data_IF_357787112288
#
_entry.id   IF_357787112288
#
_cell.length_a   1.000
_cell.length_b   1.000
_cell.length_c   1.000
_cell.angle_alpha   90.00
_cell.angle_beta   90.00
_cell.angle_gamma   90.00
#
_symmetry.space_group_name_H-M   'P 1'
#
loop_
_entity.id
_entity.type
_entity.pdbx_description
1 polymer ?
#
# COMPACT_ATOMS: atom_id res chain seq x y z
N UNK A 1 74.08 -33.75 19.66
CA UNK A 1 73.48 -32.79 19.47
C UNK A 1 72.85 -31.84 18.53
N UNK A 2 71.68 -32.11 17.88
CA UNK A 2 71.31 -31.65 16.90
C UNK A 2 70.84 -30.01 16.88
N UNK A 3 71.04 -29.30 15.64
CA UNK A 3 71.19 -28.14 15.41
C UNK A 3 69.83 -28.29 14.52
N UNK A 4 68.52 -28.29 14.17
CA UNK A 4 67.76 -27.87 13.68
C UNK A 4 67.45 -26.57 12.67
N UNK A 5 68.06 -26.38 11.63
CA UNK A 5 67.99 -25.88 10.56
C UNK A 5 66.91 -25.17 10.35
N UNK A 6 66.34 -24.03 10.92
CA UNK A 6 64.76 -23.61 10.52
C UNK A 6 64.07 -23.06 9.05
N UNK A 7 64.39 -23.66 8.45
CA UNK A 7 63.85 -23.19 6.89
C UNK A 7 62.93 -22.27 6.76
N UNK A 8 63.09 -21.05 6.50
CA UNK A 8 61.90 -19.92 6.18
C UNK A 8 61.03 -20.25 4.80
N UNK A 9 59.96 -20.17 5.23
CA UNK A 9 58.86 -20.69 4.35
C UNK A 9 58.50 -19.13 3.67
N UNK A 10 59.09 -19.24 2.24
CA UNK A 10 58.96 -17.65 1.32
C UNK A 10 57.44 -17.68 1.00
N UNK A 11 56.24 -16.85 1.59
CA UNK A 11 55.28 -16.55 0.70
C UNK A 11 55.24 -16.42 -0.09
N UNK A 12 54.34 -16.97 -1.28
CA UNK A 12 54.11 -16.35 -2.54
C UNK A 12 54.00 -15.05 -2.99
N UNK A 13 55.03 -14.18 -3.30
CA UNK A 13 54.75 -12.81 -3.76
C UNK A 13 53.91 -12.88 -5.29
N UNK A 14 52.35 -12.91 -5.08
CA UNK A 14 51.62 -12.47 -5.95
C UNK A 14 51.97 -11.15 -6.43
N UNK A 15 52.34 -11.06 -7.62
CA UNK A 15 52.81 -9.67 -8.64
C UNK A 15 52.11 -9.64 -9.74
N UNK A 16 50.61 -8.99 -10.04
CA UNK A 16 49.73 -8.82 -11.09
C UNK A 16 50.69 -8.40 -12.11
N UNK A 17 50.26 -8.77 -13.29
CA UNK A 17 51.02 -8.09 -14.50
C UNK A 17 50.41 -6.90 -15.01
N UNK A 18 51.41 -6.14 -15.61
CA UNK A 18 50.86 -4.50 -15.66
C UNK A 18 49.67 -4.42 -16.97
N UNK A 19 49.18 -5.26 -17.65
CA UNK A 19 48.04 -6.27 -18.10
C UNK A 19 46.83 -6.47 -17.48
N UNK A 20 47.11 -6.97 -16.24
CA UNK A 20 46.07 -7.29 -14.91
C UNK A 20 45.62 -6.03 -13.98
N UNK A 21 46.68 -4.70 -14.28
CA UNK A 21 46.48 -3.67 -13.44
C UNK A 21 45.73 -2.41 -14.28
N UNK A 22 46.12 -2.78 -15.53
CA UNK A 22 45.40 -2.00 -16.81
C UNK A 22 43.94 -2.21 -16.94
N UNK A 23 43.58 -3.57 -17.32
CA UNK A 23 42.18 -4.17 -17.13
C UNK A 23 41.47 -3.75 -15.80
N UNK A 24 41.87 -3.62 -14.27
CA UNK A 24 41.60 -3.25 -13.22
C UNK A 24 40.90 -1.99 -13.47
N UNK A 25 41.88 -1.16 -13.61
CA UNK A 25 41.68 0.64 -13.82
C UNK A 25 40.72 0.47 -14.56
N UNK A 26 40.58 0.03 -15.88
CA UNK A 26 39.65 0.51 -16.87
C UNK A 26 37.89 -0.04 -16.30
N UNK A 27 37.79 -1.19 -15.50
CA UNK A 27 37.00 -1.71 -14.99
C UNK A 27 36.50 -0.66 -14.02
N UNK A 28 37.62 0.06 -12.86
CA UNK A 28 36.91 0.81 -11.89
C UNK A 28 36.56 1.90 -13.17
N UNK A 29 37.43 2.50 -13.60
CA UNK A 29 36.96 3.65 -14.57
C UNK A 29 35.70 3.63 -15.06
N UNK A 30 35.41 2.68 -15.40
CA UNK A 30 33.76 2.46 -16.43
C UNK A 30 32.67 2.56 -15.07
N UNK A 31 32.63 1.87 -14.26
CA UNK A 31 31.92 1.03 -13.03
C UNK A 31 31.94 2.64 -12.29
N UNK A 32 32.85 3.87 -12.29
CA UNK A 32 32.99 5.05 -12.20
C UNK A 32 32.31 6.07 -12.64
N UNK A 33 32.02 5.81 -14.19
CA UNK A 33 31.77 6.54 -15.03
C UNK A 33 29.91 6.28 -15.13
N UNK A 34 29.75 5.15 -14.91
CA UNK A 34 28.17 4.35 -14.84
C UNK A 34 27.85 5.34 -13.04
N UNK A 35 28.24 5.34 -12.09
CA UNK A 35 28.06 5.83 -11.14
C UNK A 35 27.85 7.17 -10.93
N UNK A 36 28.84 7.82 -11.56
CA UNK A 36 28.57 9.88 -11.70
C UNK A 36 27.80 9.83 -12.63
N UNK A 37 27.41 9.18 -13.55
CA UNK A 37 26.56 9.65 -14.49
C UNK A 37 25.09 9.08 -13.63
N UNK A 38 24.54 8.06 -12.97
CA UNK A 38 23.72 7.95 -12.11
C UNK A 38 23.26 8.98 -10.89
N UNK A 39 24.63 10.02 -10.54
CA UNK A 39 24.25 10.69 -9.60
C UNK A 39 23.71 12.07 -10.15
N UNK A 40 24.93 12.27 -11.04
CA UNK A 40 24.00 13.44 -12.28
C UNK A 40 22.63 13.42 -12.57
N UNK A 41 22.31 12.05 -13.17
CA UNK A 41 21.00 11.94 -13.17
C UNK A 41 20.02 12.36 -12.04
N UNK A 42 20.02 11.82 -10.41
CA UNK A 42 20.01 12.20 -9.30
C UNK A 42 19.66 13.23 -8.86
N UNK A 43 20.76 13.95 -9.39
CA UNK A 43 20.82 15.42 -9.06
C UNK A 43 20.12 16.25 -9.38
N UNK A 44 19.49 16.01 -11.23
CA UNK A 44 18.64 16.61 -12.36
C UNK A 44 17.51 16.39 -11.55
N UNK A 45 17.11 15.13 -11.77
CA UNK A 45 15.60 15.14 -10.68
C UNK A 45 15.44 16.00 -9.38
N UNK A 46 16.05 15.60 -8.62
CA UNK A 46 16.51 16.50 -7.24
C UNK A 46 16.01 18.00 -7.69
N UNK A 47 16.79 18.57 -8.60
CA UNK A 47 16.62 20.31 -8.86
C UNK A 47 15.21 20.23 -9.46
N UNK A 48 15.10 19.19 -10.54
CA UNK A 48 13.29 19.59 -11.13
C UNK A 48 12.29 19.69 -9.94
N UNK A 49 12.39 18.61 -9.44
CA UNK A 49 11.47 18.42 -7.92
C UNK A 49 11.58 19.90 -6.64
N UNK A 50 12.63 20.10 -6.32
CA UNK A 50 12.23 21.55 -6.11
C UNK A 50 12.23 22.52 -6.96
N UNK A 51 12.16 22.54 -8.02
CA UNK A 51 11.93 24.32 -8.87
C UNK A 51 10.61 24.01 -9.17
N UNK A 52 9.72 22.73 -8.98
CA UNK A 52 8.00 22.18 -8.60
C UNK A 52 7.84 22.41 -7.17
N UNK A 53 8.32 22.79 -6.57
CA UNK A 53 8.37 23.47 -5.08
C UNK A 53 8.08 22.06 -4.07
N UNK A 54 8.67 20.88 -4.97
CA UNK A 54 8.23 19.24 -3.80
C UNK A 54 9.55 19.57 -3.00
N UNK A 55 9.68 18.31 -2.46
CA UNK A 55 10.97 18.18 -1.55
C UNK A 55 11.08 16.66 -1.79
N UNK A 56 12.40 16.31 -1.29
CA UNK A 56 13.08 14.96 -1.55
C UNK A 56 13.50 14.60 -0.04
N UNK A 57 13.65 13.18 0.64
CA UNK A 57 14.31 12.70 1.33
C UNK A 57 15.02 11.56 1.01
N UNK A 58 16.38 11.13 1.63
CA UNK A 58 16.92 10.43 1.15
C UNK A 58 16.68 9.05 2.18
N UNK A 59 17.40 7.91 1.84
CA UNK A 59 17.35 6.57 2.68
C UNK A 59 18.01 6.89 4.40
N UNK A 60 18.94 8.25 4.52
CA UNK A 60 19.24 8.56 6.11
C UNK A 60 18.68 9.39 6.73
N UNK A 61 17.32 10.12 5.91
CA UNK A 61 16.54 11.15 6.67
C UNK A 61 15.80 10.20 7.87
N UNK A 62 15.42 8.86 7.64
CA UNK A 62 13.96 8.26 8.34
C UNK A 62 14.67 7.57 9.34
N UNK A 63 16.21 7.48 9.36
CA UNK A 63 16.55 6.70 10.43
C UNK A 63 18.03 7.69 11.19
N UNK A 64 17.40 8.20 12.65
CA UNK A 64 18.38 8.49 13.39
C UNK A 64 20.06 8.67 12.45
N UNK A 65 20.07 9.89 11.99
CA UNK A 65 21.24 9.46 11.21
C UNK A 65 23.06 10.53 12.33
N UNK A 66 22.95 8.37 12.72
CA UNK A 66 24.26 8.40 13.36
C UNK A 66 25.44 7.60 12.38
N UNK A 67 26.81 8.51 12.04
CA UNK A 67 27.17 7.88 11.15
C UNK A 67 28.30 6.91 11.51
N UNK A 68 28.40 6.37 13.07
CA UNK A 68 29.47 5.36 13.71
C UNK A 68 28.00 4.19 13.79
N UNK A 69 26.73 4.12 13.29
CA UNK A 69 26.07 3.05 13.43
C UNK A 69 25.67 2.48 12.25
N UNK A 70 26.48 0.71 11.90
CA UNK A 70 25.83 0.62 10.83
C UNK A 70 24.25 0.66 10.97
N UNK A 71 23.59 1.21 10.16
CA UNK A 71 21.97 1.41 10.23
C UNK A 71 21.24 -0.29 10.39
N UNK A 72 20.53 -0.22 11.13
CA UNK A 72 19.44 -0.90 11.96
C UNK A 72 18.82 -2.38 10.46
N UNK A 73 19.17 -2.09 9.45
CA UNK A 73 19.23 -2.67 8.18
C UNK A 73 20.67 -3.32 7.54
N UNK A 74 21.74 -3.30 8.11
CA UNK A 74 23.30 -3.96 7.94
C UNK A 74 23.55 -3.07 6.96
N UNK A 75 23.29 -1.79 6.67
CA UNK A 75 23.83 -1.55 4.61
C UNK A 75 25.50 -0.42 5.30
N UNK A 76 26.33 -0.88 5.07
CA UNK A 76 27.44 0.07 5.29
C UNK A 76 26.98 1.48 4.63
N UNK A 77 27.46 2.43 5.31
CA UNK A 77 27.04 3.37 5.03
C UNK A 77 28.86 4.61 5.21
N UNK A 78 28.80 5.52 3.90
CA UNK A 78 29.68 6.67 4.12
C UNK A 78 29.94 7.98 5.44
N UNK A 79 31.00 7.86 5.72
CA UNK A 79 31.26 8.44 6.55
C UNK A 79 31.04 10.05 6.40
N UNK A 80 30.42 10.68 7.67
CA UNK A 80 30.36 12.42 7.49
C UNK A 80 30.90 13.54 6.71
N UNK A 81 32.15 13.34 6.97
CA UNK A 81 33.26 13.90 6.47
C UNK A 81 32.95 13.99 4.77
N UNK A 82 33.06 12.09 3.99
CA UNK A 82 33.10 12.27 2.71
C UNK A 82 31.48 13.14 2.24
N UNK A 83 30.62 12.72 2.77
CA UNK A 83 29.63 13.33 2.61
C UNK A 83 29.23 14.51 2.81
N UNK A 84 29.29 15.23 3.12
CA UNK A 84 29.48 16.78 3.81
C UNK A 84 30.52 17.59 2.54
N UNK A 85 31.47 16.39 1.81
CA UNK A 85 32.95 17.24 0.70
C UNK A 85 31.93 16.98 -0.42
N UNK A 86 31.29 15.51 -0.79
CA UNK A 86 30.92 14.86 -2.32
C UNK A 86 29.39 15.12 -2.27
N UNK A 87 29.26 15.49 -1.45
CA UNK A 87 27.48 15.61 -1.41
C UNK A 87 26.46 14.72 -1.09
N UNK A 88 25.37 14.37 -0.62
CA UNK A 88 24.47 14.02 -0.22
C UNK A 88 23.99 12.95 -1.42
N UNK A 89 23.90 13.38 -2.67
CA UNK A 89 23.72 12.49 -3.80
C UNK A 89 25.12 11.57 -4.23
N UNK A 90 25.69 11.62 -3.92
CA UNK A 90 26.90 10.70 -4.05
C UNK A 90 27.33 9.54 -3.58
N UNK A 91 26.18 9.73 -2.27
CA UNK A 91 26.51 9.23 -0.93
C UNK A 91 25.06 8.42 -0.46
N UNK A 92 23.71 8.48 -0.96
CA UNK A 92 22.43 7.89 -0.42
C UNK A 92 22.13 8.35 -1.46
N UNK A 93 20.90 7.26 -1.63
CA UNK A 93 20.00 7.43 -2.82
C UNK A 93 18.17 8.57 -2.32
N UNK A 94 17.74 8.82 -3.16
CA UNK A 94 16.66 9.51 -2.70
C UNK A 94 15.32 8.34 -2.70
N UNK A 95 14.87 8.51 -2.09
CA UNK A 95 13.81 7.03 -1.12
C UNK A 95 12.04 8.26 -1.08
N UNK A 96 12.18 8.58 0.01
CA UNK A 96 10.58 9.51 -0.27
C UNK A 96 11.24 10.93 -1.14
N UNK A 97 9.90 11.37 -2.24
CA UNK A 97 9.42 12.42 -3.30
C UNK A 97 8.45 12.95 -2.94
N UNK A 98 8.51 14.14 -2.27
CA UNK A 98 6.65 14.55 -2.04
C UNK A 98 6.71 15.96 -3.26
N UNK A 99 5.95 15.73 -4.11
CA UNK A 99 5.60 16.54 -5.10
C UNK A 99 4.02 17.31 -4.70
N UNK A 100 3.78 17.82 -3.51
CA UNK A 100 2.48 18.29 -2.89
C UNK A 100 2.90 19.83 -2.76
N UNK A 101 2.39 20.56 -3.71
CA UNK A 101 3.07 22.08 -3.57
C UNK A 101 3.06 22.25 -2.47
N UNK A 102 3.98 23.33 -1.91
CA UNK A 102 4.63 24.26 -0.75
C UNK A 102 3.68 25.64 -0.85
N UNK A 103 2.85 25.91 0.63
CA UNK A 103 2.27 27.22 0.41
C UNK A 103 2.68 28.18 -0.13
N UNK A 104 2.06 28.68 -1.01
CA UNK A 104 2.68 29.91 -2.44
C UNK A 104 3.35 29.76 -3.24
N UNK A 105 3.52 28.47 -3.49
CA UNK A 105 4.08 27.85 -4.64
C UNK A 105 3.63 27.86 -6.37
N UNK A 106 3.54 28.93 -6.92
CA UNK A 106 2.64 28.78 -8.73
C UNK A 106 2.68 27.91 -9.29
N UNK A 107 4.05 27.37 -9.62
CA UNK A 107 4.79 26.48 -10.40
C UNK A 107 4.30 24.79 -9.47
N UNK A 108 3.05 24.12 -10.15
CA UNK A 108 3.00 22.89 -9.68
C UNK A 108 3.82 21.68 -10.65
N UNK A 109 4.23 20.26 -9.37
CA UNK A 109 4.73 19.19 -10.51
C UNK A 109 3.43 19.41 -11.43
N UNK A 110 4.01 18.38 -12.88
CA UNK A 110 3.36 18.20 -14.17
C UNK A 110 4.34 16.50 -14.74
N UNK A 111 3.38 16.15 -15.58
CA UNK A 111 4.23 14.99 -16.54
C UNK A 111 5.87 14.83 -16.86
N UNK A 112 6.15 16.12 -17.07
CA UNK A 112 7.42 16.50 -16.89
C UNK A 112 8.29 16.22 -15.76
N UNK A 113 7.61 16.93 -14.74
CA UNK A 113 8.50 16.60 -13.60
C UNK A 113 9.07 15.30 -12.98
N UNK A 114 7.59 14.58 -13.38
CA UNK A 114 6.91 12.90 -12.87
C UNK A 114 8.06 12.35 -13.97
N UNK A 115 8.64 12.67 -15.40
CA UNK A 115 9.39 12.03 -16.39
C UNK A 115 11.01 11.92 -15.86
N UNK A 116 11.73 13.03 -14.73
CA UNK A 116 12.83 12.78 -13.54
C UNK A 116 12.90 12.21 -13.16
N UNK A 117 11.69 11.93 -11.95
CA UNK A 117 11.17 11.37 -10.92
C UNK A 117 11.94 9.55 -11.54
N UNK A 118 10.68 9.12 -12.29
CA UNK A 118 11.31 7.91 -13.36
C UNK A 118 12.94 7.60 -13.14
N UNK A 119 13.62 8.01 -13.35
CA UNK A 119 15.13 8.35 -13.17
C UNK A 119 15.62 7.66 -11.61
N UNK A 120 14.92 8.20 -10.39
CA UNK A 120 15.39 7.51 -9.11
C UNK A 120 14.42 6.29 -9.03
N UNK A 121 15.53 5.33 -9.21
CA UNK A 121 15.14 3.88 -9.20
C UNK A 121 15.52 3.18 -7.64
N UNK A 122 15.52 3.94 -6.59
CA UNK A 122 14.87 3.95 -4.83
C UNK A 122 13.78 4.21 -4.96
N UNK A 123 13.02 5.02 -5.08
CA UNK A 123 12.19 5.34 -4.81
C UNK A 123 10.74 4.86 -3.51
N UNK A 124 10.62 4.93 -2.74
CA UNK A 124 9.81 3.95 -2.22
C UNK A 124 8.45 4.92 -1.75
N UNK A 125 8.53 6.06 -1.58
CA UNK A 125 7.53 6.77 -1.35
C UNK A 125 7.39 7.98 -2.48
N UNK A 126 6.52 8.30 -3.15
CA UNK A 126 5.86 8.93 -3.91
C UNK A 126 4.74 10.00 -3.99
N UNK A 127 4.34 11.16 -3.01
CA UNK A 127 3.19 11.93 -3.14
C UNK A 127 2.94 12.85 -4.09
N UNK A 128 1.43 12.63 -4.89
CA UNK A 128 1.35 13.37 -5.75
C UNK A 128 -0.12 14.46 -5.92
N UNK A 129 -0.03 14.71 -4.44
CA UNK A 129 -1.50 15.25 -4.25
C UNK A 129 -1.33 16.59 -4.29
N UNK A 130 -2.24 17.38 -5.36
CA UNK A 130 -2.60 18.45 -5.34
C UNK A 130 -1.13 18.84 -6.61
N UNK A 131 -0.93 18.45 -7.88
CA UNK A 131 -0.32 18.28 -8.48
C UNK A 131 -1.09 18.31 -10.08
N UNK A 132 -0.33 18.63 -11.00
CA UNK A 132 -0.67 18.82 -12.30
C UNK A 132 -0.56 17.47 -13.08
N UNK A 133 -0.48 16.36 -12.61
CA UNK A 133 0.02 15.08 -13.32
C UNK A 133 -1.22 14.70 -13.65
N UNK A 134 -0.80 13.68 -14.93
CA UNK A 134 -2.11 13.50 -15.68
C UNK A 134 -1.99 11.40 -16.19
N UNK A 135 -2.92 11.37 -16.41
CA UNK A 135 -3.08 9.69 -17.22
C UNK A 135 -1.31 9.60 -17.97
N UNK A 136 -1.21 10.60 -18.60
CA UNK A 136 0.18 10.52 -19.68
C UNK A 136 1.43 10.66 -18.64
N UNK A 137 1.63 11.01 -17.65
CA UNK A 137 2.68 11.40 -16.61
C UNK A 137 2.56 10.23 -15.72
N UNK A 138 1.13 8.99 -16.04
CA UNK A 138 1.39 7.58 -14.92
C UNK A 138 2.50 6.98 -15.34
N UNK A 139 2.58 6.70 -16.82
CA UNK A 139 3.53 5.92 -17.53
C UNK A 139 4.72 5.78 -17.02
N UNK A 140 5.17 6.98 -16.28
CA UNK A 140 6.69 6.88 -15.68
C UNK A 140 6.49 6.81 -14.47
N UNK A 141 5.81 6.42 -13.50
CA UNK A 141 5.76 5.47 -12.14
C UNK A 141 5.61 4.10 -12.04
N UNK A 142 5.54 3.64 -13.34
CA UNK A 142 5.52 1.92 -13.85
C UNK A 142 6.91 1.45 -13.50
N UNK A 143 7.83 2.49 -13.84
CA UNK A 143 9.75 1.80 -13.45
C UNK A 143 10.21 1.75 -11.92
N UNK A 144 9.05 2.34 -11.20
CA UNK A 144 9.28 2.84 -9.96
C UNK A 144 9.34 1.12 -8.94
N UNK A 145 9.98 0.46 -9.17
CA UNK A 145 9.45 -0.90 -8.67
C UNK A 145 9.69 -1.11 -6.91
N UNK A 146 10.77 0.11 -6.76
CA UNK A 146 10.35 -0.72 -5.13
C UNK A 146 9.54 0.50 -4.42
N UNK A 147 8.49 1.16 -4.91
CA UNK A 147 7.54 2.09 -4.45
C UNK A 147 6.72 1.10 -3.81
N UNK A 148 6.54 1.46 -2.44
CA UNK A 148 5.79 1.04 -1.64
C UNK A 148 4.89 1.73 -1.12
N UNK A 149 4.60 2.91 -1.03
CA UNK A 149 2.99 3.92 -0.73
C UNK A 149 3.30 5.47 -2.03
N UNK A 150 2.15 5.59 -2.60
CA UNK A 150 1.93 6.41 -3.34
C UNK A 150 0.51 7.22 -3.28
N UNK A 151 0.71 8.69 -3.42
CA UNK A 151 -0.58 9.31 -3.08
C UNK A 151 -0.93 9.73 -4.48
N UNK A 152 -2.33 9.91 -4.89
CA UNK A 152 -2.73 9.98 -6.35
C UNK A 152 -3.74 10.98 -5.75
N UNK A 153 -3.64 11.97 -5.23
CA UNK A 153 -4.69 13.03 -5.49
C UNK A 153 -5.21 14.73 -6.15
N UNK A 154 -4.69 14.02 -7.39
CA UNK A 154 -4.88 14.72 -8.27
C UNK A 154 -5.82 14.54 -9.40
N UNK A 155 -6.35 15.72 -9.93
CA UNK A 155 -7.78 15.75 -10.88
C UNK A 155 -7.59 15.57 -12.37
N UNK A 156 -6.32 14.75 -12.53
CA UNK A 156 -5.68 14.68 -14.33
C UNK A 156 -6.02 13.36 -14.07
N UNK A 157 -5.25 12.46 -12.91
CA UNK A 157 -5.32 11.03 -13.28
C UNK A 157 -6.67 10.05 -13.12
N UNK A 158 -7.03 9.22 -13.80
CA UNK A 158 -8.13 8.35 -14.15
C UNK A 158 -7.95 7.05 -14.09
N UNK A 159 -8.79 5.73 -14.59
CA UNK A 159 -8.88 5.39 -14.62
C UNK A 159 -7.77 4.09 -15.67
N UNK A 160 -7.52 4.69 -16.52
CA UNK A 160 -6.71 4.60 -17.56
C UNK A 160 -4.88 4.92 -16.82
N UNK A 161 -4.76 5.70 -15.89
CA UNK A 161 -3.61 6.54 -15.39
C UNK A 161 -3.50 5.34 -14.20
N UNK A 162 -4.43 4.68 -13.30
CA UNK A 162 -4.36 3.59 -12.75
C UNK A 162 -3.94 2.67 -13.13
N UNK A 163 -3.86 2.17 -14.84
CA UNK A 163 -3.79 0.68 -15.04
C UNK A 163 -2.50 0.75 -15.14
N UNK A 164 -1.71 2.12 -15.17
CA UNK A 164 -0.04 1.84 -15.10
C UNK A 164 0.60 1.27 -14.33
N UNK A 165 -0.13 1.19 -13.19
CA UNK A 165 0.59 1.16 -11.57
C UNK A 165 0.23 -0.50 -11.69
N UNK A 166 -0.18 -1.50 -12.56
CA UNK A 166 -0.15 -2.56 -12.59
C UNK A 166 1.66 -3.49 -12.55
N UNK A 167 2.05 -3.33 -12.58
CA UNK A 167 3.46 -3.87 -12.27
C UNK A 167 4.37 -3.32 -11.31
N UNK A 168 3.57 -2.55 -10.41
CA UNK A 168 4.17 -2.23 -9.22
C UNK A 168 3.74 -3.69 -7.94
N UNK A 169 4.71 -4.49 -7.99
CA UNK A 169 4.55 -5.50 -7.27
C UNK A 169 4.77 -5.21 -5.64
N UNK A 170 5.58 -4.45 -5.69
CA UNK A 170 5.75 -4.01 -4.47
C UNK A 170 4.56 -2.97 -3.38
N UNK A 171 3.82 -2.05 -4.15
CA UNK A 171 2.94 -1.36 -3.68
C UNK A 171 2.09 -1.83 -2.72
N UNK A 172 1.91 -1.33 -1.40
CA UNK A 172 1.57 -1.75 -0.28
C UNK A 172 0.59 -0.77 -0.17
N UNK A 173 0.50 0.66 -0.29
CA UNK A 173 -0.70 1.51 0.00
C UNK A 173 -0.58 2.52 -0.90
N UNK A 174 -2.05 2.85 -1.41
CA UNK A 174 -2.24 3.96 -2.24
C UNK A 174 -3.64 4.82 -2.50
N UNK A 175 -3.10 6.08 -1.83
CA UNK A 175 -4.69 7.22 -1.43
C UNK A 175 -4.71 7.50 -3.22
N UNK A 176 -6.10 7.39 -3.24
CA UNK A 176 -6.61 8.14 -4.28
C UNK A 176 -7.58 9.06 -3.89
N UNK A 177 -7.72 9.84 -2.38
CA UNK A 177 -7.99 10.95 -2.12
C UNK A 177 -8.71 12.25 -3.47
N UNK A 178 -9.43 12.66 -3.30
CA UNK A 178 -9.38 13.83 -4.48
C UNK A 178 -9.22 13.39 -5.54
N UNK A 179 -8.92 12.55 -6.68
CA UNK A 179 -8.56 11.68 -7.68
C UNK A 179 -10.02 11.16 -8.89
N UNK A 180 -9.90 11.78 -9.52
CA UNK A 180 -11.24 10.95 -10.93
C UNK A 180 -11.21 9.67 -11.32
N UNK A 181 -10.58 8.87 -10.71
CA UNK A 181 -10.53 7.38 -10.38
C UNK A 181 -11.96 6.69 -10.10
N UNK A 182 -12.23 5.78 -10.46
CA UNK A 182 -13.80 5.39 -10.38
C UNK A 182 -13.25 3.55 -9.75
N UNK A 183 -14.71 3.14 -9.20
CA UNK A 183 -14.95 1.80 -8.40
C UNK A 183 -14.42 0.80 -9.47
N UNK A 184 -14.36 1.06 -10.37
CA UNK A 184 -14.27 -0.28 -11.61
C UNK A 184 -12.84 -0.31 -11.73
N UNK A 185 -12.14 1.38 -12.34
CA UNK A 185 -10.31 1.29 -11.64
C UNK A 185 -9.89 0.26 -10.64
N UNK A 186 -10.46 0.83 -9.60
CA UNK A 186 -10.08 0.50 -8.71
C UNK A 186 -10.00 -1.24 -8.49
N UNK A 187 -11.12 -1.80 -8.59
CA UNK A 187 -11.36 -3.09 -8.80
C UNK A 187 -10.09 -3.77 -9.74
N UNK A 188 -9.91 -3.29 -11.05
CA UNK A 188 -9.36 -3.73 -11.85
C UNK A 188 -7.47 -3.37 -11.15
N UNK A 189 -7.25 -2.75 -10.07
CA UNK A 189 -5.88 -2.74 -9.91
C UNK A 189 -5.79 -3.65 -8.90
N UNK A 190 -7.18 -3.82 -7.97
CA UNK A 190 -6.81 -4.90 -6.89
C UNK A 190 -6.73 -6.37 -7.41
N UNK A 191 -6.94 -6.55 -8.09
CA UNK A 191 -7.42 -7.84 -9.17
C UNK A 191 -5.61 -7.69 -9.74
N UNK A 192 -5.03 -6.20 -10.36
CA UNK A 192 -3.89 -6.87 -10.54
C UNK A 192 -2.58 -7.29 -9.56
N UNK A 193 -3.05 -6.30 -7.95
CA UNK A 193 -2.30 -5.69 -7.24
C UNK A 193 -3.23 -6.20 -5.83
N UNK A 194 -3.28 -7.67 -5.42
CA UNK A 194 -3.87 -8.43 -4.60
C UNK A 194 -3.76 -7.38 -3.36
N UNK A 195 -2.49 -7.34 -2.82
CA UNK A 195 -2.05 -6.79 -1.54
C UNK A 195 -2.30 -5.50 -1.45
N UNK A 196 -2.63 -4.44 -2.83
CA UNK A 196 -2.16 -3.51 -2.37
C UNK A 196 -3.73 -2.77 -1.41
N UNK A 197 -3.02 -1.71 -0.62
CA UNK A 197 -4.46 -1.05 0.29
C UNK A 197 -4.64 0.46 -0.51
N UNK A 198 -6.11 0.47 -0.65
CA UNK A 198 -6.23 1.47 -1.50
C UNK A 198 -7.41 2.76 -0.25
N UNK A 199 -6.44 3.51 -0.02
CA UNK A 199 -7.27 4.20 0.65
C UNK A 199 -8.33 5.48 0.02
N UNK A 200 -8.99 6.05 0.22
CA UNK A 200 -10.19 6.92 -0.62
C UNK A 200 -10.89 8.42 0.67
N UNK A 201 -11.15 9.23 -0.12
CA UNK A 201 -12.22 9.92 0.83
C UNK A 201 -13.08 9.57 1.85
N UNK A 202 -13.52 8.55 1.46
CA UNK A 202 -14.43 7.80 2.32
C UNK A 202 -14.15 7.30 3.87
N UNK A 203 -12.97 7.28 3.63
CA UNK A 203 -12.11 7.12 4.86
C UNK A 203 -12.30 7.81 5.34
N UNK A 204 -11.49 9.29 5.31
CA UNK A 204 -11.64 10.26 6.15
C UNK A 204 -12.87 11.11 6.48
N UNK A 205 -14.56 10.31 5.75
CA UNK A 205 -15.40 10.98 5.66
C UNK A 205 -16.13 9.68 6.78
N UNK A 206 -15.59 8.77 6.96
CA UNK A 206 -15.44 8.01 8.17
C UNK A 206 -14.92 8.80 9.47
N UNK A 207 -13.84 9.13 9.12
CA UNK A 207 -13.22 9.61 10.33
C UNK A 207 -14.03 10.86 10.92
N UNK A 208 -14.63 11.73 10.10
CA UNK A 208 -14.94 13.41 10.11
C UNK A 208 -16.25 12.66 11.10
N UNK A 209 -16.92 11.68 10.94
CA UNK A 209 -18.39 11.40 11.15
C UNK A 209 -18.50 10.49 12.45
N UNK A 210 -17.80 9.84 12.30
CA UNK A 210 -17.21 8.62 13.20
C UNK A 210 -17.83 8.99 14.80
N UNK A 211 -17.46 9.67 15.40
CA UNK A 211 -18.07 10.31 17.06
C UNK A 211 -19.28 10.67 16.92
N UNK A 212 -20.21 11.38 16.26
CA UNK A 212 -21.41 11.67 15.87
C UNK A 212 -22.26 10.19 15.58
N UNK A 213 -22.32 9.59 14.70
CA UNK A 213 -22.51 8.74 14.29
C UNK A 213 -22.33 7.10 15.00
N UNK A 214 -20.97 7.07 15.94
CA UNK A 214 -21.03 6.18 16.84
C UNK A 214 -22.16 6.40 18.05
N UNK A 215 -22.65 7.24 18.21
CA UNK A 215 -23.74 8.01 19.25
C UNK A 215 -25.13 8.10 18.55
N UNK A 216 -25.35 8.04 17.37
CA UNK A 216 -26.39 8.00 16.59
C UNK A 216 -26.86 7.14 15.49
N UNK A 217 -27.44 6.41 16.18
CA UNK A 217 -27.59 4.45 14.71
C UNK A 217 -28.21 5.43 13.63
N UNK A 218 -29.31 6.47 13.76
CA UNK A 218 -30.10 7.01 12.64
C UNK A 218 -29.27 7.99 11.81
N UNK A 219 -28.58 8.44 12.48
CA UNK A 219 -27.69 9.44 11.37
C UNK A 219 -26.53 8.29 10.88
N UNK A 220 -25.94 7.19 11.42
CA UNK A 220 -24.82 6.43 10.76
C UNK A 220 -25.66 5.46 9.55
N UNK A 221 -27.21 5.22 9.74
CA UNK A 221 -27.94 4.55 8.77
C UNK A 221 -27.95 5.63 7.37
N UNK A 222 -28.16 6.75 7.73
CA UNK A 222 -28.41 7.94 6.32
C UNK A 222 -27.05 8.16 5.48
N UNK A 223 -26.17 7.46 6.20
CA UNK A 223 -24.97 8.05 5.21
C UNK A 223 -24.95 6.84 4.27
N UNK A 224 -23.89 7.04 3.20
CA UNK A 224 -23.64 6.48 2.53
C UNK A 224 -23.04 5.35 2.71
N UNK A 225 -23.62 3.51 1.98
CA UNK A 225 -22.98 2.52 2.25
C UNK A 225 -21.54 2.64 2.82
N UNK A 226 -20.66 3.25 1.96
CA UNK A 226 -19.04 3.01 2.36
C UNK A 226 -18.60 3.10 3.54
N UNK A 227 -19.43 4.61 3.69
CA UNK A 227 -19.17 5.31 5.04
C UNK A 227 -20.15 4.52 6.40
N UNK A 228 -21.46 4.13 5.96
CA UNK A 228 -22.05 3.52 7.49
C UNK A 228 -21.63 2.23 7.40
N UNK A 229 -21.12 1.33 6.74
CA UNK A 229 -20.83 0.38 7.15
C UNK A 229 -19.39 0.01 7.88
N UNK A 230 -18.39 0.84 7.78
CA UNK A 230 -17.10 0.83 8.69
C UNK A 230 -17.88 1.59 10.07
N UNK A 231 -18.57 2.34 10.24
CA UNK A 231 -19.07 3.04 11.09
C UNK A 231 -20.11 2.33 12.16
N UNK A 232 -20.91 1.84 11.75
CA UNK A 232 -21.43 0.68 12.45
C UNK A 232 -21.20 -0.39 12.93
N UNK A 233 -20.14 -1.29 12.18
CA UNK A 233 -19.08 -1.78 12.50
C UNK A 233 -18.51 -1.46 13.60
N UNK A 234 -17.54 -0.01 13.20
CA UNK A 234 -16.87 0.28 14.88
C UNK A 234 -17.58 0.68 16.37
N UNK A 235 -19.26 0.99 15.54
CA UNK A 235 -20.39 1.35 17.34
C UNK A 235 -20.66 -0.37 17.95
N UNK A 236 -20.86 -1.78 16.95
CA UNK A 236 -20.89 -2.68 17.28
C UNK A 236 -19.65 -3.01 18.39
N UNK A 237 -18.23 -2.97 17.71
CA UNK A 237 -17.05 -3.12 18.54
C UNK A 237 -17.13 -2.51 19.86
N UNK A 238 -17.20 -0.86 19.88
CA UNK A 238 -17.42 -0.03 21.09
C UNK A 238 -18.85 -0.18 21.94
N UNK A 239 -19.94 -0.92 21.71
CA UNK A 239 -20.76 -1.39 22.11
C UNK A 239 -20.57 -2.85 22.69
N UNK A 240 -19.74 -3.55 22.81
CA UNK A 240 -19.42 -5.06 23.06
C UNK A 240 -18.24 -4.40 24.30
N UNK A 241 -17.05 -3.47 24.75
CA UNK A 241 -16.79 -3.08 25.23
C UNK A 241 -17.39 -2.05 26.10
N UNK A 242 -18.65 -1.24 25.75
CA UNK A 242 -18.89 -1.10 27.03
C UNK A 242 -20.30 -2.00 27.85
N UNK A 243 -20.50 -3.40 27.38
CA UNK A 243 -21.09 -4.29 27.51
C UNK A 243 -23.02 -3.59 27.41
N UNK A 244 -23.00 -3.05 26.55
CA UNK A 244 -24.61 -2.63 25.77
C UNK A 244 -24.78 -3.21 24.87
N UNK A 245 -25.45 -4.65 25.41
CA UNK A 245 -26.27 -5.47 24.12
C UNK A 245 -27.26 -4.96 23.71
N UNK A 246 -28.37 -4.48 23.68
CA UNK A 246 -29.02 -3.95 23.22
C UNK A 246 -28.67 -3.02 21.63
N UNK A 247 -27.79 -2.34 22.19
CA UNK A 247 -27.26 -1.55 21.24
C UNK A 247 -26.32 -1.88 20.01
N UNK A 248 -25.79 -3.04 20.87
CA UNK A 248 -24.71 -3.65 19.83
C UNK A 248 -25.84 -4.80 19.23
N UNK A 249 -26.68 -5.13 19.51
CA UNK A 249 -27.30 -6.02 18.47
C UNK A 249 -28.25 -4.88 17.09
N UNK A 250 -28.58 -3.71 17.94
CA UNK A 250 -29.16 -2.67 17.16
C UNK A 250 -28.15 -2.13 15.91
N UNK A 251 -26.94 -1.70 16.43
CA UNK A 251 -26.04 -1.94 15.02
C UNK A 251 -25.76 -2.83 14.47
N UNK A 252 -25.48 -4.19 14.91
CA UNK A 252 -25.62 -5.31 14.00
C UNK A 252 -26.78 -4.91 12.85
N UNK A 253 -28.19 -5.33 13.54
CA UNK A 253 -29.07 -5.08 12.36
C UNK A 253 -29.19 -3.78 11.63
N UNK A 254 -28.80 -3.06 12.10
CA UNK A 254 -28.72 -1.55 11.34
C UNK A 254 -27.80 -1.92 9.68
N UNK A 255 -26.24 -2.65 10.49
CA UNK A 255 -25.58 -3.09 9.32
C UNK A 255 -26.02 -3.89 8.24
N UNK A 256 -27.03 -5.13 8.92
CA UNK A 256 -27.41 -6.16 8.09
C UNK A 256 -28.41 -5.63 7.16
N UNK A 257 -29.44 -4.73 7.51
CA UNK A 257 -30.21 -3.49 6.76
C UNK A 257 -29.52 -2.93 5.41
N UNK A 258 -28.16 -2.90 5.73
CA UNK A 258 -27.74 -1.88 4.35
C UNK A 258 -27.81 -2.80 3.49
N UNK A 259 -28.13 -1.92 2.09
CA UNK A 259 -28.31 -2.62 0.37
C UNK A 259 -27.52 -1.59 -0.31
N UNK A 260 -26.48 -1.88 -1.46
CA UNK A 260 -26.31 -1.24 -2.21
C UNK A 260 -26.18 -2.17 -3.65
N UNK A 261 -25.90 -1.14 -4.52
CA UNK A 261 -25.80 -1.76 -6.02
C UNK A 261 -24.37 -1.61 -6.31
N UNK A 262 -23.70 -1.48 -6.05
CA UNK A 262 -22.36 -0.77 -6.33
C UNK A 262 -20.98 -1.89 -5.68
N UNK A 263 -20.06 -2.52 -6.27
CA UNK A 263 -19.82 -3.67 -5.95
C UNK A 263 -18.80 -3.65 -4.98
N UNK A 264 -18.18 -2.12 -4.81
CA UNK A 264 -17.12 -1.93 -3.88
C UNK A 264 -17.92 -1.49 -2.73
N UNK A 265 -18.96 -1.41 -2.28
CA UNK A 265 -20.03 -1.22 -1.34
C UNK A 265 -20.67 -2.25 -1.39
N UNK A 266 -20.65 -3.45 -1.62
CA UNK A 266 -20.95 -4.84 -1.10
C UNK A 266 -19.51 -5.35 -0.34
N UNK A 267 -18.26 -5.29 -1.07
CA UNK A 267 -17.37 -5.49 -0.99
C UNK A 267 -17.30 -5.22 1.19
N UNK A 268 -17.33 -3.59 1.12
CA UNK A 268 -17.18 -2.81 2.05
C UNK A 268 -18.41 -3.69 3.12
N UNK A 269 -19.97 -3.87 2.82
CA UNK A 269 -21.00 -4.77 3.44
C UNK A 269 -20.11 -6.16 4.13
N UNK A 270 -19.85 -6.58 3.14
CA UNK A 270 -18.85 -8.52 3.18
C UNK A 270 -18.24 -8.11 4.43
N UNK A 271 -17.25 -7.23 4.32
CA UNK A 271 -16.18 -6.83 5.71
C UNK A 271 -16.81 -6.44 6.84
N UNK A 272 -17.26 -5.47 6.74
CA UNK A 272 -18.23 -4.89 7.95
C UNK A 272 -18.78 -6.43 8.67
N UNK A 273 -19.59 -7.13 7.77
CA UNK A 273 -20.33 -8.20 8.29
C UNK A 273 -19.76 -9.35 8.92
N UNK A 274 -18.46 -9.51 8.16
CA UNK A 274 -17.58 -11.18 8.21
C UNK A 274 -17.07 -10.36 9.52
N UNK A 275 -16.20 -9.42 9.54
CA UNK A 275 -15.86 -8.69 11.34
C UNK A 275 -17.06 -8.49 12.06
N UNK A 276 -18.44 -8.68 12.40
CA UNK A 276 -19.27 -8.68 12.33
C UNK A 276 -19.36 -9.88 13.52
N UNK A 277 -18.84 -11.20 12.96
CA UNK A 277 -19.19 -12.38 13.52
C UNK A 277 -18.17 -12.80 14.45
N UNK A 278 -16.93 -11.88 14.08
CA UNK A 278 -15.85 -12.27 15.33
C UNK A 278 -16.05 -11.41 16.82
N UNK A 279 -16.67 -10.78 16.87
CA UNK A 279 -17.29 -9.65 17.67
C UNK A 279 -18.47 -10.69 18.08
N UNK A 280 -19.27 -11.21 17.58
CA UNK A 280 -20.08 -12.42 18.53
C UNK A 280 -19.78 -13.68 18.78
N UNK A 281 -18.30 -14.09 19.04
CA UNK A 281 -18.10 -15.09 19.13
C UNK A 281 -18.36 -14.91 20.98
N UNK A 282 -18.11 -15.96 21.79
CA UNK A 282 -18.62 -15.82 22.72
C UNK A 282 -17.56 -15.32 24.29
N UNK A 283 -15.89 -15.66 23.48
CA UNK A 283 -14.94 -14.88 23.98
C UNK A 283 -15.33 -13.16 23.89
N UNK A 284 -15.83 -13.02 22.89
CA UNK A 284 -15.43 -11.63 22.87
C UNK A 284 -17.27 -10.54 23.77
N UNK A 285 -18.03 -11.64 23.53
CA UNK A 285 -19.73 -10.66 23.47
C UNK A 285 -20.04 -11.59 25.00
N UNK A 286 -19.37 -12.01 25.95
CA UNK A 286 -20.16 -12.92 27.24
C UNK A 286 -21.61 -12.58 27.54
N UNK A 287 -21.87 -11.07 27.66
CA UNK A 287 -23.01 -10.73 28.07
C UNK A 287 -24.26 -11.15 26.86
N UNK A 288 -24.13 -11.69 26.03
CA UNK A 288 -25.28 -11.71 24.74
C UNK A 288 -25.59 -12.81 24.89
N UNK A 289 -26.95 -13.23 24.84
CA UNK A 289 -27.66 -14.39 25.44
C UNK A 289 -27.35 -15.37 23.80
N UNK A 290 -27.52 -16.77 23.87
CA UNK A 290 -26.82 -17.57 23.49
C UNK A 290 -28.23 -17.45 22.43
N UNK A 291 -29.76 -17.68 22.55
CA UNK A 291 -30.35 -17.57 21.43
C UNK A 291 -30.28 -16.05 20.57
N UNK A 292 -29.92 -14.83 21.05
CA UNK A 292 -29.62 -13.71 20.29
C UNK A 292 -28.30 -13.85 19.46
N UNK A 293 -27.63 -14.25 20.22
CA UNK A 293 -26.28 -14.85 19.64
C UNK A 293 -26.01 -15.13 18.27
N UNK A 294 -27.09 -16.19 17.94
CA UNK A 294 -27.08 -17.28 17.09
C UNK A 294 -28.05 -17.06 15.87
N UNK A 295 -28.97 -16.05 16.32
CA UNK A 295 -29.53 -15.25 15.87
C UNK A 295 -29.35 -14.05 14.72
N UNK A 296 -28.08 -13.29 15.38
CA UNK A 296 -27.15 -12.38 15.11
C UNK A 296 -26.14 -12.94 14.03
N UNK A 297 -25.42 -14.25 14.70
CA UNK A 297 -25.19 -14.93 13.79
C UNK A 297 -25.15 -15.41 12.45
N UNK A 298 -26.29 -15.77 12.40
CA UNK A 298 -27.11 -16.55 10.96
C UNK A 298 -27.29 -15.37 10.31
N UNK A 299 -28.00 -14.31 10.49
CA UNK A 299 -28.10 -12.94 9.98
C UNK A 299 -26.67 -12.26 9.04
N UNK A 300 -26.03 -11.75 9.97
CA UNK A 300 -24.81 -11.70 9.34
C UNK A 300 -24.13 -12.59 8.22
N UNK A 301 -24.05 -13.86 8.64
CA UNK A 301 -23.15 -15.05 7.42
C UNK A 301 -24.85 -14.37 6.31
N UNK A 302 -26.02 -15.14 6.15
CA UNK A 302 -26.69 -14.83 5.20
C UNK A 302 -26.41 -13.42 4.55
N UNK A 303 -26.47 -12.48 5.31
CA UNK A 303 -26.39 -11.06 4.29
C UNK A 303 -25.02 -10.63 3.82
N UNK A 304 -24.16 -11.65 4.84
CA UNK A 304 -22.68 -10.85 4.30
C UNK A 304 -22.60 -11.70 2.64
N UNK A 305 -23.37 -13.48 2.75
CA UNK A 305 -23.18 -14.05 1.79
C UNK A 305 -24.05 -14.01 0.47
N UNK A 306 -25.22 -13.02 0.67
CA UNK A 306 -25.65 -12.79 0.02
C UNK A 306 -25.40 -11.06 -1.24
N UNK A 307 -24.62 -10.30 -0.13
CA UNK A 307 -23.67 -9.68 -0.76
C UNK A 307 -22.32 -9.88 -1.17
N UNK A 308 -22.18 -10.55 -1.06
CA UNK A 308 -20.41 -11.56 -1.66
C UNK A 308 -21.12 -12.00 -3.03
N UNK A 309 -22.06 -12.42 -2.89
CA UNK A 309 -23.33 -13.38 -4.21
C UNK A 309 -23.15 -12.21 -5.51
N UNK A 310 -23.81 -11.04 -5.30
CA UNK A 310 -23.97 -9.88 -6.17
C UNK A 310 -22.97 -9.47 -6.30
N UNK A 311 -22.07 -9.13 -5.38
CA UNK A 311 -20.74 -8.98 -6.17
C UNK A 311 -20.39 -9.83 -7.05
N UNK A 312 -19.99 -10.46 -6.56
CA UNK A 312 -19.21 -11.67 -7.71
C UNK A 312 -20.34 -11.44 -9.16
N UNK A 313 -21.84 -11.95 -9.14
CA UNK A 313 -22.72 -11.27 -10.46
C UNK A 313 -22.45 -10.08 -10.90
N UNK A 314 -22.07 -8.98 -10.41
CA UNK A 314 -21.76 -7.80 -11.38
C UNK A 314 -19.93 -7.69 -11.05
N UNK A 315 -19.36 -8.77 -11.58
CA UNK A 315 -17.68 -8.89 -11.74
C UNK A 315 -16.87 -9.03 -10.47
N UNK A 316 -17.03 -8.89 -9.49
CA UNK A 316 -15.96 -9.55 -8.83
C UNK A 316 -15.19 -10.60 -8.69
N UNK A 317 -14.22 -10.57 -8.80
CA UNK A 317 -13.14 -11.77 -9.40
C UNK A 317 -11.77 -12.24 -9.13
N UNK A 318 -11.67 -10.95 -7.53
CA UNK A 318 -10.60 -11.58 -6.66
C UNK A 318 -10.72 -12.45 -5.70
N UNK A 319 -10.34 -13.69 -6.28
CA UNK A 319 -10.05 -15.10 -5.60
C UNK A 319 -9.24 -14.70 -4.58
N UNK A 320 -7.97 -14.13 -4.63
CA UNK A 320 -6.89 -14.48 -3.64
C UNK A 320 -7.40 -13.67 -2.73
N UNK A 321 -7.84 -12.24 -3.08
CA UNK A 321 -8.75 -11.37 -1.39
C UNK A 321 -9.08 -12.28 -0.80
N UNK A 322 -10.42 -13.24 -1.26
CA UNK A 322 -11.39 -14.44 -0.82
C UNK A 322 -10.79 -15.27 0.07
N UNK A 323 -9.56 -16.30 -0.82
CA UNK A 323 -8.63 -17.21 -0.13
C UNK A 323 -8.04 -16.80 0.78
N UNK A 324 -7.46 -15.50 1.21
CA UNK A 324 -6.93 -14.84 2.21
C UNK A 324 -5.32 -14.55 2.39
N UNK A 325 -5.03 -14.32 0.82
CA UNK A 325 -3.62 -14.40 0.47
C UNK A 325 -3.47 -12.73 0.81
N UNK A 326 -4.06 -12.18 1.22
CA UNK A 326 -4.12 -10.40 1.54
C UNK A 326 -5.19 -9.45 2.24
N UNK A 327 -4.77 -8.78 3.22
CA UNK A 327 -5.54 -8.19 4.11
C UNK A 327 -6.35 -9.01 5.38
N UNK A 328 -5.43 -9.67 6.51
CA UNK A 328 -6.04 -9.84 7.83
C UNK A 328 -6.84 -10.93 7.50
N UNK A 329 -6.76 -12.56 8.33
CA UNK A 329 -7.33 -13.61 8.04
C UNK A 329 -9.06 -13.51 9.01
N UNK A 330 -8.78 -12.54 9.18
CA UNK A 330 -10.15 -12.16 10.33
C UNK A 330 -11.35 -11.82 9.57
N UNK A 331 -11.21 -10.95 8.71
CA UNK A 331 -12.31 -10.08 8.22
C UNK A 331 -13.20 -10.52 6.66
N UNK A 332 -12.90 -11.99 6.68
CA UNK A 332 -14.14 -12.67 6.17
C UNK A 332 -14.24 -14.33 6.51
N UNK A 333 -13.61 -14.59 7.46
CA UNK A 333 -13.09 -16.07 7.92
C UNK A 333 -14.21 -16.72 8.34
N UNK A 334 -14.78 -16.15 8.80
CA UNK A 334 -15.86 -16.86 9.65
C UNK A 334 -17.39 -17.17 8.31
N UNK A 335 -17.37 -16.14 7.16
CA UNK A 335 -17.91 -16.39 6.21
C UNK A 335 -16.97 -17.62 5.24
N UNK A 336 -16.15 -18.37 5.48
CA UNK A 336 -15.90 -19.25 4.92
C UNK A 336 -16.77 -20.62 4.99
N UNK A 337 -17.10 -20.09 6.27
CA UNK A 337 -18.02 -22.25 7.11
C UNK A 337 -19.12 -21.77 6.33
N UNK A 338 -19.63 -20.84 5.76
CA UNK A 338 -21.17 -20.54 4.86
C UNK A 338 -21.15 -21.50 3.76
N UNK A 339 -21.92 -22.85 3.14
CA UNK A 339 -22.00 -23.46 2.57
C UNK A 339 -21.81 -22.63 0.99
N UNK A 340 -22.25 -21.53 0.89
CA UNK A 340 -22.37 -20.89 -0.24
C UNK A 340 -20.96 -20.13 -0.91
N UNK A 341 -19.99 -20.31 0.33
CA UNK A 341 -18.99 -19.59 0.07
C UNK A 341 -17.84 -20.50 -1.11
N UNK A 342 -18.13 -21.79 -1.34
CA UNK A 342 -17.40 -22.44 -1.44
C UNK A 342 -17.83 -22.76 -3.12
N UNK A 343 -19.04 -22.41 -3.37
CA UNK A 343 -19.59 -22.40 -4.77
C UNK A 343 -19.53 -21.34 -5.31
N UNK A 344 -18.89 -20.18 -4.80
CA UNK A 344 -19.11 -18.74 -4.96
C UNK A 344 -17.50 -18.70 -5.59
N UNK A 345 -16.54 -19.05 -5.12
CA UNK A 345 -15.07 -19.77 -4.59
C UNK A 345 -15.02 -20.33 -6.27
N UNK A 346 -15.46 -21.11 -6.58
CA UNK A 346 -15.70 -22.34 -7.66
C UNK A 346 -16.09 -21.75 -9.15
N UNK A 347 -17.12 -20.99 -8.97
CA UNK A 347 -17.54 -19.79 -9.89
C UNK A 347 -16.66 -19.20 -9.97
N UNK A 348 -15.74 -18.08 -9.35
CA UNK A 348 -14.96 -17.53 -9.71
C UNK A 348 -13.33 -17.89 -10.82
N UNK A 349 -13.19 -19.36 -9.95
CA UNK A 349 -12.30 -20.12 -10.26
C UNK A 349 -12.41 -20.23 -11.93
N UNK A 350 -13.68 -21.15 -12.33
CA UNK A 350 -14.14 -21.12 -13.67
C UNK A 350 -14.16 -19.63 -14.51
N UNK A 351 -14.69 -18.65 -13.99
CA UNK A 351 -14.51 -17.57 -14.64
C UNK A 351 -12.92 -17.02 -15.26
N UNK A 352 -12.19 -17.49 -14.33
CA UNK A 352 -10.72 -16.67 -14.33
C UNK A 352 -10.21 -17.50 -15.65
N UNK A 353 -10.31 -18.94 -15.34
CA UNK A 353 -9.80 -19.81 -16.47
C UNK A 353 -10.53 -19.74 -18.17
N UNK A 354 -11.71 -19.30 -17.96
CA UNK A 354 -12.25 -19.04 -19.28
C UNK A 354 -11.38 -17.54 -19.87
N UNK A 355 -10.83 -16.58 -18.83
CA UNK A 355 -10.88 -15.25 -19.48
C UNK A 355 -9.07 -15.41 -20.06
N UNK A 356 -8.31 -16.33 -19.90
CA UNK A 356 -6.82 -16.33 -20.24
C UNK A 356 -6.74 -17.51 -21.37
N UNK A 357 -7.98 -17.83 -22.36
CA UNK A 357 -8.16 -18.41 -23.03
C UNK A 357 -8.58 -17.77 -24.38
#
# INVERSE_FOLDING_TARGET
MATTERAERRRPRFRPSVFVLMVVVALVAVLLGWYVNAVRSQQAAVAAIKEAGGSVSYDWDWGNYDPNIVSYQGKWRAPKWLASRIGPDYVANVVHVNLVPGRGNKKKADDLTLEFVARLTHVESLWLNGTSVTDAGMVHVNGLTRLNNLTIGCLGVTDAGLARLKGLANLKTLDLDGSKVTDAGVLALEEALPRVQVLREDDVAVSRNSKRATNDSSFATSLPVRVAAPILRNRAKTMVTRGDMPELVASIDALCSLESDNVVDLIKLVQARGECLAILEPSFSPKLSASERQALLKRCEDRGIDALTLAVDKGYNNIRRLDGDSWESLMVGNLRKHPGYARLIQIMKSRRKGANK
#
